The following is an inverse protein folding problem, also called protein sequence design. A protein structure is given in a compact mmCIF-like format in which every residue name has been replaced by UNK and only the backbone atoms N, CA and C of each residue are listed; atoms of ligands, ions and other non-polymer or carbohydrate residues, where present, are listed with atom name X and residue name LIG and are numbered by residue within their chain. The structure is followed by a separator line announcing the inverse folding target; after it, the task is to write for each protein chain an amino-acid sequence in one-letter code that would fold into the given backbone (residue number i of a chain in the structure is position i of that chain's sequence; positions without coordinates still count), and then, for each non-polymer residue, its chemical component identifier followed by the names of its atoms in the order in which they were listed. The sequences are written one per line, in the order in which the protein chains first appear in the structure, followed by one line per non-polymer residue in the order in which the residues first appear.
data_IF_949337926897
#
_entry.id   IF_949337926897
#
_cell.length_a   1.000
_cell.length_b   1.000
_cell.length_c   1.000
_cell.angle_alpha   90.00
_cell.angle_beta   90.00
_cell.angle_gamma   90.00
#
_symmetry.space_group_name_H-M   'P 1'
#
loop_
_entity.id
_entity.type
_entity.pdbx_description
1 polymer ?
#
# COMPACT_ATOMS: atom_id res chain seq x y z
N UNK A 1 -1.51 -2.50 -37.91
CA UNK A 1 -2.44 -1.62 -37.55
C UNK A 1 -3.19 -2.81 -36.33
N UNK A 2 -3.95 -4.54 -36.35
CA UNK A 2 -4.53 -5.57 -35.71
C UNK A 2 -3.64 -4.90 -34.21
N UNK A 3 -2.51 -5.75 -34.58
CA UNK A 3 -1.44 -5.31 -33.60
C UNK A 3 -0.63 -4.49 -32.74
N UNK A 4 -0.87 -3.42 -33.30
CA UNK A 4 -0.71 -2.41 -32.54
C UNK A 4 -1.99 -1.58 -31.77
N UNK A 5 -3.11 -2.46 -32.21
CA UNK A 5 -3.86 -1.78 -31.53
C UNK A 5 -4.01 -3.21 -29.98
N UNK A 6 -4.20 -4.21 -30.26
CA UNK A 6 -3.64 -5.19 -29.15
C UNK A 6 -2.50 -4.45 -27.98
N UNK A 7 -1.66 -4.01 -28.63
CA UNK A 7 0.06 -3.24 -28.06
C UNK A 7 -0.72 -2.48 -27.07
N UNK A 8 -1.22 -1.32 -27.61
CA UNK A 8 -2.21 -0.35 -27.07
C UNK A 8 -2.51 -0.50 -25.50
N UNK A 9 -3.83 -1.35 -26.53
CA UNK A 9 -4.70 -2.36 -25.12
C UNK A 9 -4.11 -2.47 -24.34
N UNK A 10 -3.16 -3.65 -24.23
CA UNK A 10 -2.25 -3.79 -23.25
C UNK A 10 -1.48 -2.79 -22.34
N UNK A 11 -0.88 -2.22 -22.86
CA UNK A 11 -0.08 -1.22 -22.37
C UNK A 11 -0.98 0.02 -21.21
N UNK A 12 -2.24 0.26 -21.99
CA UNK A 12 -3.36 1.00 -21.09
C UNK A 12 -3.63 0.08 -20.22
N UNK A 13 -4.40 -1.06 -20.57
CA UNK A 13 -4.68 -2.16 -18.98
C UNK A 13 -3.14 -2.18 -17.90
N UNK A 14 -2.38 -1.88 -18.47
CA UNK A 14 -0.98 -1.87 -17.31
C UNK A 14 -1.17 -0.92 -16.70
N UNK A 15 -1.02 0.27 -17.48
CA UNK A 15 -0.99 1.62 -16.50
C UNK A 15 -2.06 1.75 -15.66
N UNK A 16 -3.88 1.68 -16.23
CA UNK A 16 -4.74 1.47 -15.44
C UNK A 16 -4.30 0.63 -14.35
N UNK A 17 -4.23 -0.04 -14.13
CA UNK A 17 -4.08 -1.49 -13.21
C UNK A 17 -2.79 -0.60 -12.20
N UNK A 18 -1.54 0.00 -12.51
CA UNK A 18 -0.82 0.35 -11.72
C UNK A 18 -1.20 1.48 -11.27
N UNK A 19 -2.57 2.21 -11.32
CA UNK A 19 -3.04 3.57 -10.95
C UNK A 19 -4.00 3.10 -10.03
N UNK A 20 -4.68 2.11 -10.59
CA UNK A 20 -5.51 1.47 -9.07
C UNK A 20 -5.23 1.08 -7.91
N UNK A 21 -4.00 0.50 -8.03
CA UNK A 21 -3.11 -0.32 -7.00
C UNK A 21 -2.33 0.79 -6.19
N UNK A 22 -1.83 1.66 -6.91
CA UNK A 22 -1.18 2.96 -6.45
C UNK A 22 -2.24 3.79 -5.96
N UNK A 23 -3.55 3.88 -6.29
CA UNK A 23 -4.29 4.40 -5.35
C UNK A 23 -4.98 3.62 -4.21
N UNK A 24 -5.15 2.26 -4.29
CA UNK A 24 -5.32 1.48 -2.93
C UNK A 24 -4.51 1.64 -2.33
N UNK A 25 -3.13 1.50 -2.61
CA UNK A 25 -1.65 1.54 -1.81
C UNK A 25 -1.85 2.53 -0.38
N UNK A 26 -2.22 3.37 -1.48
CA UNK A 26 -2.03 4.88 -0.99
C UNK A 26 -3.28 5.00 0.38
N UNK A 27 -4.58 4.72 -0.48
CA UNK A 27 -5.90 4.96 0.40
C UNK A 27 -5.45 3.79 2.07
N UNK A 28 -5.32 2.91 1.35
CA UNK A 28 -4.66 2.07 2.86
C UNK A 28 -3.22 2.29 3.82
N UNK A 29 -2.43 3.10 3.32
CA UNK A 29 -1.20 3.99 4.26
C UNK A 29 -2.29 4.61 4.87
N UNK A 30 -2.67 5.70 4.74
CA UNK A 30 -3.15 6.25 5.27
C UNK A 30 -4.69 5.89 6.00
N UNK A 31 -5.41 5.01 5.78
CA UNK A 31 -6.05 4.75 6.44
C UNK A 31 -5.88 3.68 8.09
N UNK A 32 -4.40 3.04 7.50
CA UNK A 32 -3.55 2.79 8.38
C UNK A 32 -2.45 3.51 9.74
N UNK A 33 -2.15 4.41 9.10
CA UNK A 33 -1.61 5.94 9.69
C UNK A 33 -2.93 6.64 10.36
N UNK A 34 -4.05 6.22 10.42
CA UNK A 34 -4.85 7.21 11.00
C UNK A 34 -5.33 6.21 11.95
N UNK A 35 -5.37 4.66 12.01
CA UNK A 35 -5.46 3.53 13.04
C UNK A 35 -4.91 3.13 14.02
N UNK A 36 -3.09 3.11 13.59
CA UNK A 36 -2.62 3.54 14.70
C UNK A 36 -2.19 4.61 15.28
N UNK A 37 -3.02 5.38 14.85
CA UNK A 37 -3.01 6.83 16.08
C UNK A 37 -4.20 7.02 16.62
N UNK A 38 -5.09 6.02 16.23
CA UNK A 38 -6.05 5.77 17.48
C UNK A 38 -5.97 5.72 18.53
N UNK A 39 -6.44 6.41 19.64
CA UNK A 39 -5.96 6.06 21.55
C UNK A 39 -6.41 4.86 21.67
N UNK A 40 -7.19 4.14 21.05
CA UNK A 40 -7.58 2.85 21.66
C UNK A 40 -6.13 1.54 21.22
N UNK A 41 -5.70 1.68 19.80
CA UNK A 41 -5.14 1.00 19.40
C UNK A 41 -3.45 1.19 19.66
N UNK A 42 -3.69 2.70 20.11
CA UNK A 42 -1.67 3.27 20.38
C UNK A 42 -1.54 2.49 21.93
N UNK A 43 -2.27 2.14 22.52
CA UNK A 43 -1.86 1.62 23.47
C UNK A 43 -1.72 -0.12 23.39
N UNK A 44 -2.58 -0.70 22.94
CA UNK A 44 -2.35 -1.87 22.57
C UNK A 44 -1.44 -2.25 21.95
N UNK A 45 -0.75 -1.18 20.65
CA UNK A 45 0.71 -1.79 19.78
C UNK A 45 1.74 -0.97 20.69
N UNK A 46 2.56 -1.83 20.52
CA UNK A 46 4.21 -1.95 21.33
C UNK A 46 4.59 -0.45 20.25
N UNK A 47 5.68 0.08 21.67
CA UNK A 47 6.28 1.06 20.50
C UNK A 47 7.27 0.95 19.31
N UNK A 48 8.01 -0.34 19.22
CA UNK A 48 8.65 -0.67 18.39
C UNK A 48 7.69 -1.31 16.79
N UNK A 49 6.63 -1.99 17.19
CA UNK A 49 5.77 -2.18 16.29
C UNK A 49 5.02 -1.22 15.49
N UNK A 50 4.55 -0.24 16.30
CA UNK A 50 4.08 0.92 15.64
C UNK A 50 5.26 2.00 14.95
N UNK A 51 6.55 1.82 15.68
CA UNK A 51 7.43 2.38 14.63
C UNK A 51 8.20 2.00 13.22
N UNK A 52 7.96 0.60 13.50
CA UNK A 52 7.60 -0.31 12.19
C UNK A 52 6.82 0.14 11.60
N UNK A 53 5.72 -0.06 11.30
CA UNK A 53 4.52 0.45 10.20
C UNK A 53 4.51 1.44 10.26
N UNK A 54 4.58 2.62 10.80
CA UNK A 54 5.02 3.98 10.50
C UNK A 54 5.82 3.81 9.49
N UNK A 55 7.07 3.60 9.94
CA UNK A 55 8.59 3.35 8.72
C UNK A 55 8.35 2.88 7.48
N UNK A 56 7.44 1.68 7.27
CA UNK A 56 7.03 1.32 6.36
C UNK A 56 5.60 1.92 5.43
N UNK A 57 5.21 2.22 6.30
CA UNK A 57 4.12 3.32 5.40
C UNK A 57 4.31 4.76 4.70
N UNK A 58 5.72 5.42 5.51
CA UNK A 58 6.52 6.22 4.95
C UNK A 58 7.33 5.91 3.84
N UNK A 59 7.70 5.14 3.80
CA UNK A 59 8.35 4.16 3.19
C UNK A 59 7.68 3.98 1.34
N UNK A 60 6.28 3.56 1.68
CA UNK A 60 5.65 3.09 1.02
C UNK A 60 5.16 4.44 -0.18
N UNK A 61 4.91 5.32 0.77
CA UNK A 61 4.09 6.75 0.07
C UNK A 61 5.22 7.76 -0.31
N UNK A 62 6.49 7.02 -0.27
CA UNK A 62 7.95 8.46 -0.63
C UNK A 62 8.45 7.52 -1.77
N UNK A 63 7.73 5.95 -2.05
CA UNK A 63 8.09 5.15 -3.18
C UNK A 63 6.97 5.50 -4.02
N UNK A 64 5.61 5.25 -3.81
CA UNK A 64 4.92 5.90 -4.73
C UNK A 64 4.61 7.61 -5.21
N UNK A 65 5.57 8.04 -4.82
CA UNK A 65 5.71 9.39 -5.08
C UNK A 65 7.05 9.83 -5.84
N UNK A 66 8.03 8.78 -5.74
CA UNK A 66 9.18 8.57 -7.14
C UNK A 66 9.06 8.00 -7.75
N UNK A 67 7.52 7.12 -8.14
CA UNK A 67 7.32 5.92 -9.02
C UNK A 67 6.34 6.67 -9.69
N UNK A 68 5.44 7.73 -9.87
CA UNK A 68 4.56 8.23 -10.11
C UNK A 68 4.75 7.60 -11.80
N UNK A 69 5.48 7.48 -12.52
CA UNK A 69 5.36 7.19 -13.99
C UNK A 69 5.80 5.96 -14.35
N UNK A 70 5.24 4.69 -13.37
CA UNK A 70 5.78 3.50 -13.72
C UNK A 70 6.10 2.90 -12.52
N UNK A 71 4.94 1.79 -11.85
CA UNK A 71 5.03 1.01 -11.35
C UNK A 71 5.19 -0.32 -11.35
N UNK A 72 6.02 -1.19 -10.79
CA UNK A 72 5.89 -2.21 -11.01
C UNK A 72 4.31 -2.88 -10.09
N UNK A 73 3.80 -3.70 -10.87
CA UNK A 73 2.36 -4.09 -10.19
C UNK A 73 3.06 -5.31 -8.31
N UNK A 74 3.94 -5.99 -9.21
CA UNK A 74 4.75 -6.97 -8.14
C UNK A 74 4.37 -6.02 -6.66
N UNK A 75 5.15 -4.91 -6.77
CA UNK A 75 5.58 -3.95 -5.61
C UNK A 75 4.66 -3.59 -4.75
N UNK A 76 3.51 -3.48 -5.59
CA UNK A 76 2.52 -2.78 -5.05
C UNK A 76 1.54 -3.99 -3.43
N UNK A 77 1.75 -5.19 -4.42
CA UNK A 77 1.33 -6.09 -4.30
C UNK A 77 2.01 -6.95 -2.63
N UNK A 78 3.65 -7.18 -2.86
CA UNK A 78 4.44 -7.26 -1.61
C UNK A 78 4.23 -6.44 -0.42
N UNK A 79 3.83 -4.68 -1.08
CA UNK A 79 3.98 -3.58 0.12
C UNK A 79 2.71 -3.79 0.88
N UNK A 80 1.28 -3.80 0.00
CA UNK A 80 -0.01 -4.35 0.72
C UNK A 80 -0.32 -5.11 1.42
N UNK A 81 0.68 -6.62 1.26
CA UNK A 81 0.62 -8.08 1.74
C UNK A 81 1.81 -7.38 2.89
N UNK A 82 2.80 -7.00 3.28
CA UNK A 82 3.99 -6.55 4.52
C UNK A 82 3.09 -5.36 5.44
N UNK A 83 2.48 -5.01 4.87
CA UNK A 83 1.52 -3.73 5.69
C UNK A 83 0.08 -4.73 6.43
N UNK A 84 -0.37 -5.80 5.63
CA UNK A 84 -1.76 -6.50 6.17
C UNK A 84 -0.99 -7.49 7.23
N UNK A 85 0.31 -7.91 7.18
CA UNK A 85 0.89 -8.77 8.26
C UNK A 85 1.29 -8.22 8.95
N UNK A 86 1.58 -6.80 9.06
CA UNK A 86 1.85 -6.20 10.12
C UNK A 86 0.81 -5.74 11.20
N UNK A 87 -0.53 -5.79 10.55
CA UNK A 87 -2.03 -4.89 11.20
C UNK A 87 -2.92 -5.88 11.41
N UNK A 88 -2.91 -6.97 10.71
CA UNK A 88 -4.20 -8.21 11.17
C UNK A 88 -3.78 -8.86 12.54
N UNK A 89 -2.50 -9.29 12.75
CA UNK A 89 -2.85 -9.65 14.35
C UNK A 89 -3.02 -8.41 15.39
N UNK A 90 -2.97 -7.59 14.72
CA UNK A 90 -3.19 -6.34 16.15
C UNK A 90 -4.94 -6.13 16.15
N UNK A 91 -5.32 -6.44 15.25
CA UNK A 91 -7.10 -6.08 15.02
C UNK A 91 -7.73 -7.28 15.73
N UNK A 92 -7.31 -8.60 15.67
CA UNK A 92 -7.64 -10.35 16.43
C UNK A 92 -7.59 -9.67 17.43
N UNK A 93 -6.23 -8.99 18.16
CA UNK A 93 -6.36 -8.71 19.84
C UNK A 93 -6.99 -7.62 20.32
N UNK A 94 -7.47 -6.93 19.33
CA UNK A 94 -8.09 -5.65 19.55
C UNK A 94 -9.99 -5.95 20.16
N UNK A 95 -10.67 -6.95 19.53
CA UNK A 95 -11.62 -7.58 19.81
C UNK A 95 -11.71 -8.11 21.14
#
# INVERSE_FOLDING_TARGET
MIRDTERFRKEDEMQYNRIQAKNSLESYCFDMKTKINNRQLRDKIDANNKKKIINTIEYALKWIEYNQGGMPGKFVDILYSDANSATDPLIEEAD
#
